data_IF_663010383087
#
_entry.id   IF_663010383087
#
_cell.length_a   1.000
_cell.length_b   1.000
_cell.length_c   1.000
_cell.angle_alpha   90.00
_cell.angle_beta   90.00
_cell.angle_gamma   90.00
#
_symmetry.space_group_name_H-M   'P 1'
#
loop_
_entity.id
_entity.type
_entity.pdbx_description
1 polymer ?
#
# COMPACT_ATOMS: atom_id res chain seq x y z
N UNK A 1 -0.66 -31.27 -22.11
CA UNK A 1 -1.44 -31.50 -20.71
C UNK A 1 -1.54 -29.87 -19.68
N UNK A 2 -2.28 -29.11 -19.65
CA UNK A 2 -2.21 -28.43 -18.83
C UNK A 2 -2.04 -28.19 -17.02
N UNK A 3 -0.86 -27.95 -16.70
CA UNK A 3 -0.25 -28.03 -15.46
C UNK A 3 -1.02 -27.37 -14.38
N UNK A 4 -2.34 -28.40 -13.42
CA UNK A 4 -2.93 -27.58 -12.73
C UNK A 4 -1.75 -26.57 -11.78
N UNK A 5 -2.59 -25.48 -12.19
CA UNK A 5 -1.91 -23.85 -11.16
C UNK A 5 -2.76 -24.58 -9.70
N UNK A 6 -1.30 -24.88 -9.01
CA UNK A 6 -1.21 -24.92 -7.42
C UNK A 6 -1.46 -23.95 -6.99
N UNK A 7 -2.55 -24.01 -5.52
CA UNK A 7 -3.21 -22.54 -5.00
C UNK A 7 -2.11 -21.84 -4.02
N UNK A 8 -2.66 -21.01 -4.23
CA UNK A 8 -1.56 -19.88 -3.39
C UNK A 8 -1.83 -20.34 -2.00
N UNK A 9 -1.11 -19.84 -0.66
CA UNK A 9 -0.65 -19.89 0.48
C UNK A 9 -2.17 -18.69 0.54
N UNK A 10 -2.95 -18.79 1.80
CA UNK A 10 -3.98 -18.07 2.28
C UNK A 10 -3.35 -17.62 3.76
N UNK A 11 -3.17 -15.90 3.52
CA UNK A 11 -2.58 -15.76 4.57
C UNK A 11 -3.18 -16.11 6.41
N UNK A 12 -2.15 -15.99 7.00
CA UNK A 12 -2.97 -16.32 8.32
C UNK A 12 -2.22 -16.10 9.38
N UNK A 13 -3.11 -14.42 10.17
CA UNK A 13 -2.13 -14.03 10.87
C UNK A 13 -1.58 -14.52 11.95
N UNK A 14 -0.17 -13.97 12.58
CA UNK A 14 0.58 -14.30 13.39
C UNK A 14 0.52 -13.26 14.42
N UNK A 15 0.23 -13.69 15.69
CA UNK A 15 0.24 -12.79 17.06
C UNK A 15 1.97 -11.83 17.00
N UNK A 16 3.09 -12.16 16.55
CA UNK A 16 4.35 -11.34 16.67
C UNK A 16 4.08 -10.45 16.00
N UNK A 17 3.01 -10.51 14.89
CA UNK A 17 2.69 -9.10 13.63
C UNK A 17 2.14 -7.96 14.62
N UNK A 18 2.94 -6.50 15.30
CA UNK A 18 2.20 -5.96 16.00
C UNK A 18 1.83 -4.51 15.15
N UNK A 19 3.09 -4.44 14.61
CA UNK A 19 3.18 -3.03 13.64
C UNK A 19 3.69 -3.08 12.13
N UNK A 20 2.65 -2.52 10.92
CA UNK A 20 2.61 -2.70 9.88
C UNK A 20 2.82 -1.16 9.45
N UNK A 21 3.47 -0.96 7.92
CA UNK A 21 3.60 0.53 7.31
C UNK A 21 3.15 -0.57 6.04
N UNK A 22 2.22 1.12 5.51
CA UNK A 22 2.10 0.66 4.15
C UNK A 22 2.80 2.21 3.42
N UNK A 23 3.19 2.04 2.83
CA UNK A 23 3.85 2.99 1.63
C UNK A 23 3.46 2.80 -0.20
N UNK A 24 2.74 3.74 -0.07
CA UNK A 24 2.30 4.00 -1.85
C UNK A 24 2.49 5.13 -2.17
N UNK A 25 2.18 5.99 -3.63
CA UNK A 25 2.56 6.65 -4.25
C UNK A 25 1.72 7.15 -3.75
N UNK A 26 -0.28 7.40 -4.41
CA UNK A 26 -0.64 8.44 -3.90
C UNK A 26 -2.21 8.16 -3.18
N UNK A 27 -2.59 9.26 -2.83
CA UNK A 27 -4.18 9.24 -2.16
C UNK A 27 -4.61 8.33 -2.94
N UNK A 28 -5.73 7.13 -1.84
CA UNK A 28 -6.40 6.03 -3.33
C UNK A 28 -5.63 4.78 -3.26
N UNK A 29 -4.43 4.76 -3.60
CA UNK A 29 -3.55 3.66 -4.21
C UNK A 29 -3.90 2.24 -2.72
N UNK A 30 -3.58 2.60 -1.37
CA UNK A 30 -3.61 1.33 -0.71
C UNK A 30 -5.09 0.52 -0.36
N UNK A 31 -6.24 2.49 -0.91
CA UNK A 31 -7.78 1.07 -0.42
C UNK A 31 -8.31 0.59 -1.93
N UNK A 32 -7.55 0.72 -2.58
CA UNK A 32 -7.70 -0.40 -4.20
C UNK A 32 -6.37 -1.07 -4.14
N UNK A 33 -5.70 -1.05 -3.61
CA UNK A 33 -4.38 -2.74 -3.50
C UNK A 33 -5.13 -3.68 -2.14
N UNK A 34 -5.19 -2.94 -1.33
CA UNK A 34 -5.18 -3.52 0.12
C UNK A 34 -6.14 -3.27 1.35
N UNK A 35 -7.00 -2.53 1.28
CA UNK A 35 -8.04 -2.16 2.34
C UNK A 35 -8.37 -3.35 3.00
N UNK A 36 -9.05 -4.11 2.07
CA UNK A 36 -9.52 -5.47 3.00
C UNK A 36 -8.39 -6.20 3.91
N UNK A 37 -7.40 -6.08 3.75
CA UNK A 37 -6.05 -6.96 4.20
C UNK A 37 -5.57 -5.52 5.55
N UNK A 38 -6.08 -4.49 5.17
CA UNK A 38 -5.51 -3.46 6.43
C UNK A 38 -6.93 -3.36 7.64
N UNK A 39 -7.84 -3.54 7.30
CA UNK A 39 -9.02 -4.03 7.71
C UNK A 39 -8.94 -5.58 8.57
N UNK A 40 -8.12 -5.97 7.93
CA UNK A 40 -8.07 -7.40 8.60
C UNK A 40 -7.11 -7.57 9.74
N UNK A 41 -5.70 -6.30 9.45
CA UNK A 41 -4.75 -6.31 10.16
C UNK A 41 -5.04 -5.53 11.39
N UNK A 42 -6.20 -4.47 11.60
CA UNK A 42 -6.45 -3.61 12.26
C UNK A 42 -7.21 -4.22 13.13
N UNK A 43 -8.17 -5.37 12.86
CA UNK A 43 -9.03 -5.64 13.31
C UNK A 43 -8.42 -6.98 14.01
N UNK A 44 -7.18 -7.02 14.18
CA UNK A 44 -6.18 -8.14 14.57
C UNK A 44 -5.77 -7.53 16.15
N UNK A 45 -5.60 -5.95 16.01
CA UNK A 45 -4.87 -5.04 17.01
C UNK A 45 -3.67 -4.85 16.53
N UNK A 46 -3.28 -5.20 15.25
CA UNK A 46 -1.99 -4.36 14.26
C UNK A 46 -2.53 -3.37 14.27
N UNK A 47 -0.89 -2.44 14.70
CA UNK A 47 -0.84 -0.87 14.42
C UNK A 47 -0.66 -0.61 13.06
N UNK A 48 -1.28 -0.28 12.57
CA UNK A 48 -1.07 0.16 10.88
C UNK A 48 -0.81 1.51 11.05
N UNK A 49 0.30 2.08 10.23
CA UNK A 49 0.38 3.55 9.63
C UNK A 49 0.60 3.46 8.10
N UNK A 50 0.30 4.94 7.32
CA UNK A 50 0.97 4.70 6.03
C UNK A 50 1.94 6.03 5.89
N UNK A 51 2.82 5.76 4.65
CA UNK A 51 3.11 6.49 4.36
C UNK A 51 2.75 7.06 2.44
N UNK A 52 2.16 8.31 2.34
CA UNK A 52 2.22 8.41 0.86
C UNK A 52 3.03 9.10 0.63
N UNK A 53 3.67 8.91 -0.35
CA UNK A 53 4.66 9.56 -1.43
C UNK A 53 4.57 11.11 -1.97
N UNK A 54 3.07 10.97 -2.57
CA UNK A 54 2.67 12.23 -3.04
C UNK A 54 1.39 12.33 -2.32
N UNK A 55 0.99 14.20 -2.72
CA UNK A 55 -0.74 13.99 -2.04
C UNK A 55 -1.60 14.46 -3.13
N UNK A 56 -0.98 13.61 -4.49
CA UNK A 56 -2.02 13.05 -5.28
C UNK A 56 -2.29 14.59 -6.32
N UNK A 57 -1.29 15.31 -6.20
CA UNK A 57 -2.08 16.94 -6.69
C UNK A 57 -2.07 17.18 -8.16
N UNK A 58 -1.66 16.22 -8.61
CA UNK A 58 -1.87 16.18 -10.08
C UNK A 58 -3.05 15.18 -11.06
N UNK A 59 -3.74 14.43 -9.94
CA UNK A 59 -4.50 13.57 -10.69
C UNK A 59 -6.05 14.71 -9.89
N UNK A 60 -6.55 13.48 -11.17
CA UNK A 60 -8.45 13.98 -11.17
C UNK A 60 -8.55 14.18 -12.84
N UNK A 61 -9.91 14.81 -12.81
CA UNK A 61 -10.50 15.32 -14.05
C UNK A 61 -10.26 16.88 -14.69
N UNK A 62 -9.14 17.18 -14.41
CA UNK A 62 -8.85 18.83 -15.00
C UNK A 62 -9.48 19.52 -14.65
N UNK A 63 -10.67 19.52 -13.44
CA UNK A 63 -11.20 20.44 -12.43
C UNK A 63 -10.57 21.75 -12.18
N UNK A 64 -11.12 22.46 -12.23
CA UNK A 64 -10.66 23.93 -11.47
C UNK A 64 -9.81 24.55 -10.30
N UNK A 65 -9.86 23.13 -9.91
CA UNK A 65 -8.65 22.96 -8.57
C UNK A 65 -7.59 23.77 -8.51
N UNK A 66 -6.75 24.15 -8.09
CA UNK A 66 -5.23 24.40 -7.92
C UNK A 66 -4.62 22.91 -7.79
N UNK A 67 -3.21 22.90 -7.69
CA UNK A 67 -2.39 21.66 -7.43
C UNK A 67 -2.10 21.35 -5.98
N UNK A 68 -2.24 22.89 -5.43
CA UNK A 68 -2.23 23.13 -3.44
C UNK A 68 -3.71 22.67 -2.68
N UNK A 69 -4.89 23.07 -3.65
CA UNK A 69 -6.40 22.73 -3.14
C UNK A 69 -6.48 21.06 -3.69
N UNK A 70 -5.86 20.65 -4.52
CA UNK A 70 -5.83 19.67 -4.75
C UNK A 70 -5.35 18.23 -3.56
N UNK A 71 -4.13 18.64 -3.19
CA UNK A 71 -3.55 17.77 -1.96
C UNK A 71 -4.27 18.43 -0.77
N UNK A 72 -4.82 18.81 -0.38
CA UNK A 72 -5.67 19.53 0.57
C UNK A 72 -7.00 18.30 1.03
N UNK A 73 -7.61 18.19 -0.53
CA UNK A 73 -9.21 17.95 -0.49
C UNK A 73 -8.56 16.30 -0.61
N UNK A 74 -7.39 15.42 -1.06
CA UNK A 74 -7.17 14.28 -1.16
C UNK A 74 -6.26 13.57 0.02
N UNK A 75 -5.78 14.62 0.93
CA UNK A 75 -5.30 14.36 2.39
C UNK A 75 -6.71 14.25 3.27
N UNK A 76 -7.34 15.07 2.87
CA UNK A 76 -8.11 15.01 3.68
C UNK A 76 -9.39 13.73 3.45
N UNK A 77 -9.82 13.31 2.17
CA UNK A 77 -10.34 12.06 2.10
C UNK A 77 -9.45 10.96 2.25
N UNK A 78 -8.31 10.58 2.22
CA UNK A 78 -7.25 9.30 2.51
C UNK A 78 -7.13 9.56 3.91
N UNK A 79 -7.39 10.62 4.97
CA UNK A 79 -7.30 10.49 6.35
C UNK A 79 -8.89 10.26 6.94
N UNK A 80 -9.78 10.42 5.98
CA UNK A 80 -10.99 10.14 6.21
C UNK A 80 -11.40 8.21 5.78
N UNK A 81 -10.86 8.18 4.69
CA UNK A 81 -10.66 6.35 4.31
C UNK A 81 -9.63 5.37 5.75
N UNK A 82 -9.06 6.34 5.77
CA UNK A 82 -7.77 5.52 7.01
C UNK A 82 -8.70 4.87 8.37
N UNK A 83 -9.90 6.39 8.44
CA UNK A 83 -10.26 5.76 9.74
C UNK A 83 -11.12 4.99 9.73
N UNK A 84 -12.17 4.82 8.37
CA UNK A 84 -12.89 3.87 8.03
C UNK A 84 -12.08 1.90 8.24
N UNK A 85 -10.79 2.00 8.16
CA UNK A 85 -10.19 0.78 8.60
C UNK A 85 -9.25 0.96 9.34
N UNK A 86 -9.51 1.88 10.45
CA UNK A 86 -8.91 1.50 11.87
C UNK A 86 -7.33 2.61 11.69
N UNK A 87 -7.14 2.99 10.73
CA UNK A 87 -5.83 3.85 10.57
C UNK A 87 -6.04 5.26 10.98
N UNK A 88 -5.22 5.88 11.59
CA UNK A 88 -4.78 7.04 12.27
C UNK A 88 -3.83 7.57 11.69
N UNK A 89 -2.75 6.87 12.20
CA UNK A 89 -0.91 7.19 11.32
C UNK A 89 -0.70 7.38 10.30
N UNK A 90 -1.12 8.70 9.62
CA UNK A 90 -0.95 8.67 8.41
C UNK A 90 0.41 9.82 7.93
N UNK A 91 1.34 9.32 7.19
CA UNK A 91 2.31 10.34 6.74
C UNK A 91 2.57 10.48 5.42
N UNK A 92 2.40 12.18 4.73
CA UNK A 92 2.34 12.73 3.45
C UNK A 92 3.70 13.69 3.19
N UNK A 93 4.81 12.81 2.36
CA UNK A 93 5.67 13.29 2.25
C UNK A 93 5.86 14.17 1.23
N UNK A 94 4.83 14.59 0.17
CA UNK A 94 4.21 15.43 -0.11
C UNK A 94 5.42 15.71 -1.77
N UNK A 95 5.76 14.54 -2.19
CA UNK A 95 6.50 14.81 -3.34
C UNK A 95 5.95 15.20 -4.57
N UNK A 96 6.20 15.80 -5.50
CA UNK A 96 5.12 16.01 -6.99
C UNK A 96 4.29 14.91 -7.61
N UNK A 97 3.12 14.89 -7.39
CA UNK A 97 2.55 13.71 -7.80
C UNK A 97 2.84 13.75 -10.11
N UNK A 98 3.31 12.93 -10.15
CA UNK A 98 3.76 12.44 -11.93
C UNK A 98 5.39 12.67 -11.76
N UNK A 99 6.38 12.92 -10.61
CA UNK A 99 7.78 13.23 -10.80
C UNK A 99 8.51 12.43 -9.18
N UNK A 100 7.39 11.59 -8.87
CA UNK A 100 8.25 10.71 -8.04
C UNK A 100 9.43 9.84 -8.41
N UNK A 101 10.62 10.17 -8.06
CA UNK A 101 12.12 9.01 -8.72
C UNK A 101 12.30 8.50 -7.45
N UNK A 102 13.43 7.15 -7.10
CA UNK A 102 13.81 6.68 -6.49
C UNK A 102 15.35 7.24 -5.38
N UNK A 103 15.00 8.34 -5.61
CA UNK A 103 16.55 9.47 -5.18
C UNK A 103 16.97 8.96 -3.56
N UNK A 104 18.18 9.18 -3.26
CA UNK A 104 18.82 9.27 -2.09
C UNK A 104 18.00 9.81 -0.95
N UNK A 105 17.32 10.87 -1.58
CA UNK A 105 16.20 12.03 -0.47
C UNK A 105 14.88 10.75 -0.06
N UNK A 106 14.71 10.84 -1.13
CA UNK A 106 13.19 9.93 -0.48
C UNK A 106 13.42 8.82 -0.04
N UNK A 107 14.15 8.05 -0.43
CA UNK A 107 15.06 6.42 0.31
C UNK A 107 14.95 7.17 2.08
N UNK A 108 15.55 8.29 2.50
CA UNK A 108 15.64 8.87 3.67
C UNK A 108 14.68 9.28 4.28
N UNK A 109 13.64 9.76 3.71
CA UNK A 109 12.68 10.15 4.37
C UNK A 109 11.78 8.22 4.60
N UNK A 110 11.08 7.71 3.57
CA UNK A 110 10.68 6.43 3.94
C UNK A 110 11.63 5.69 5.09
N UNK A 111 12.65 5.86 5.02
CA UNK A 111 13.73 5.02 6.12
C UNK A 111 13.63 5.70 7.41
N UNK A 112 13.28 7.57 7.52
CA UNK A 112 12.65 8.05 8.92
C UNK A 112 11.47 7.33 9.22
N UNK A 113 10.19 7.33 8.41
CA UNK A 113 9.34 6.56 8.59
C UNK A 113 9.30 4.86 9.00
N UNK A 114 10.13 4.21 8.49
CA UNK A 114 10.32 2.82 8.96
C UNK A 114 10.94 3.28 10.54
N UNK A 115 11.72 3.37 10.80
CA UNK A 115 12.65 3.73 12.06
C UNK A 115 12.28 4.62 12.86
N UNK A 116 10.45 5.39 12.58
CA UNK A 116 10.27 5.99 13.80
C UNK A 116 9.36 4.69 13.79
N UNK A 117 8.33 3.79 13.04
CA UNK A 117 7.44 3.38 13.58
C UNK A 117 7.68 1.84 13.57
N UNK A 118 8.66 1.56 13.38
CA UNK A 118 9.78 -0.01 13.60
C UNK A 118 8.18 -1.26 12.95
N UNK A 119 8.10 -0.84 11.89
CA UNK A 119 7.42 -1.97 11.56
C UNK A 119 8.11 -3.56 11.53
N UNK A 120 6.66 -4.28 11.92
CA UNK A 120 7.03 -6.09 11.05
C UNK A 120 6.57 -6.29 10.05
N UNK A 121 5.91 -5.49 9.24
CA UNK A 121 5.25 -6.03 7.95
C UNK A 121 5.87 -4.23 7.22
N UNK A 122 6.27 -4.53 5.97
CA UNK A 122 5.98 -3.06 5.15
C UNK A 122 5.07 -3.91 4.07
N UNK A 123 3.81 -2.93 3.89
CA UNK A 123 3.85 -3.30 2.23
C UNK A 123 3.89 -2.04 1.21
N UNK A 124 3.84 -2.40 0.35
CA UNK A 124 4.13 -1.21 -1.01
C UNK A 124 3.77 -1.77 -2.16
N UNK A 125 3.77 -0.89 -3.30
CA UNK A 125 3.61 -1.04 -4.42
C UNK A 125 4.87 -2.06 -4.74
N UNK A 126 4.50 -2.76 -6.24
CA UNK A 126 5.79 -3.46 -7.19
C UNK A 126 6.16 -2.67 -7.70
N UNK A 127 8.45 -2.49 -7.78
CA UNK A 127 8.83 -1.59 -8.54
C UNK A 127 8.78 -2.69 -10.01
N UNK A 128 8.06 -3.57 -10.37
CA UNK A 128 8.50 -4.56 -11.44
C UNK A 128 7.06 -3.96 -12.08
N UNK A 129 7.77 -3.65 -13.90
CA UNK A 129 6.88 -3.30 -14.73
C UNK A 129 5.95 -4.66 -15.14
N UNK A 130 4.89 -4.17 -15.06
CA UNK A 130 4.05 -5.24 -16.01
C UNK A 130 3.42 -5.24 -17.44
N UNK A 131 4.38 -5.67 -18.45
CA UNK A 131 4.06 -5.67 -19.44
C UNK A 131 2.77 -5.56 -20.46
N UNK A 132 1.99 -6.85 -19.76
CA UNK A 132 0.60 -7.05 -19.85
C UNK A 132 -0.46 -6.28 -19.80
N UNK A 133 -0.24 -5.38 -18.85
CA UNK A 133 -0.79 -4.22 -18.10
C UNK A 133 -0.38 -2.81 -17.77
N UNK A 134 -0.17 -2.29 -18.73
CA UNK A 134 0.94 -0.73 -18.57
C UNK A 134 0.42 0.17 -17.60
N UNK A 135 -1.14 -0.18 -17.30
CA UNK A 135 -1.89 0.68 -16.43
C UNK A 135 -1.61 0.47 -15.32
N UNK A 136 -1.19 -0.69 -14.84
CA UNK A 136 -0.56 -0.86 -13.56
C UNK A 136 0.99 -0.80 -13.25
N UNK A 137 1.31 -0.08 -14.49
CA UNK A 137 2.51 0.14 -14.06
C UNK A 137 2.89 1.52 -13.46
N UNK A 138 1.99 2.85 -12.91
CA UNK A 138 2.28 4.06 -13.20
C UNK A 138 3.96 4.48 -13.03
N UNK A 139 4.39 5.22 -13.09
CA UNK A 139 5.92 5.67 -12.73
C UNK A 139 5.80 6.05 -11.54
N UNK A 140 5.26 6.41 -11.23
CA UNK A 140 5.29 6.60 -9.82
C UNK A 140 5.00 5.47 -8.18
N UNK A 141 4.03 4.55 -8.42
CA UNK A 141 4.16 3.90 -7.69
C UNK A 141 5.30 3.05 -8.06
N UNK A 142 6.03 2.35 -9.31
CA UNK A 142 7.21 1.65 -9.70
C UNK A 142 8.42 2.31 -8.68
N UNK A 143 8.56 3.59 -8.82
CA UNK A 143 9.57 4.62 -8.13
C UNK A 143 8.84 4.89 -6.33
N UNK A 144 7.95 4.72 -5.86
CA UNK A 144 8.12 4.33 -4.78
C UNK A 144 7.56 3.29 -3.98
N UNK A 145 7.38 2.01 -5.08
CA UNK A 145 8.09 1.00 -4.63
C UNK A 145 9.65 0.54 -4.74
N UNK A 146 10.59 1.10 -5.58
CA UNK A 146 11.60 1.00 -5.67
C UNK A 146 12.66 1.52 -4.67
N UNK A 147 12.15 3.09 -4.32
CA UNK A 147 12.13 3.79 -3.22
C UNK A 147 12.33 2.57 -1.68
N UNK A 148 10.62 2.48 -1.30
CA UNK A 148 10.63 1.68 -0.27
C UNK A 148 11.27 0.25 -0.11
N UNK A 149 12.09 -0.60 -1.26
CA UNK A 149 12.67 -1.47 -1.47
C UNK A 149 14.10 -1.52 -0.83
N UNK A 150 14.55 -0.31 -1.40
CA UNK A 150 15.81 0.39 -1.04
C UNK A 150 16.02 0.94 0.33
N UNK A 151 14.94 1.89 0.81
CA UNK A 151 14.53 1.92 2.36
C UNK A 151 15.04 0.68 3.18
N UNK A 152 14.06 -0.56 3.00
CA UNK A 152 13.71 -1.44 3.81
C UNK A 152 15.29 -2.07 3.78
N UNK A 153 16.02 -2.11 2.85
CA UNK A 153 17.47 -2.64 3.01
C UNK A 153 18.29 -1.76 1.57
N UNK A 154 19.52 -1.77 1.88
CA UNK A 154 19.78 -1.84 3.46
C UNK A 154 19.58 -0.31 4.50
N UNK A 155 19.11 0.63 3.97
CA UNK A 155 18.98 1.69 4.31
C UNK A 155 18.44 2.10 5.84
N UNK A 156 17.33 1.34 6.45
CA UNK A 156 16.42 1.45 7.84
C UNK A 156 17.61 0.87 8.45
N UNK A 157 17.75 -0.46 7.61
CA UNK A 157 18.61 -1.16 9.09
C UNK A 157 20.16 -0.87 9.23
N UNK A 158 20.47 -0.37 8.73
CA UNK A 158 22.29 0.07 8.61
C UNK A 158 22.37 1.62 8.84
N UNK A 159 23.38 1.32 10.42
CA UNK A 159 23.24 2.53 11.32
C UNK A 159 24.13 3.85 10.66
N UNK A 160 24.98 2.82 9.75
CA UNK A 160 25.68 4.31 8.78
C UNK A 160 24.92 4.53 7.67
N UNK A 161 24.01 4.59 7.27
CA UNK A 161 23.26 4.67 6.00
C UNK A 161 21.94 5.79 6.78
N UNK A 162 22.06 7.15 6.27
CA UNK A 162 21.47 8.35 6.78
C UNK A 162 21.76 8.82 8.31
N UNK A 163 23.43 9.06 8.78
CA UNK A 163 23.96 8.70 10.40
C UNK A 163 22.65 10.17 10.49
N UNK A 164 22.24 11.08 9.82
CA UNK A 164 21.30 12.73 10.71
C UNK A 164 20.22 11.76 11.47
N UNK A 165 19.57 10.32 10.88
CA UNK A 165 18.62 10.45 11.62
C UNK A 165 18.75 9.70 13.03
N UNK A 166 20.01 8.73 12.61
CA UNK A 166 20.78 8.73 14.53
C UNK A 166 20.99 9.38 15.47
N UNK A 167 21.04 10.51 14.77
CA UNK A 167 21.30 11.77 15.59
C UNK A 167 20.02 12.58 16.33
N UNK A 168 19.06 11.78 14.90
CA UNK A 168 17.93 12.80 15.71
C UNK A 168 16.99 11.48 16.61
N UNK A 169 17.69 10.45 17.02
CA UNK A 169 17.07 9.28 18.07
C UNK A 169 16.48 8.46 17.38
N UNK A 170 16.80 7.98 16.00
CA UNK A 170 16.23 6.87 15.10
C UNK A 170 16.54 5.79 14.78
N UNK A 171 17.19 5.05 15.89
CA UNK A 171 17.55 3.42 15.60
C UNK A 171 17.24 3.29 14.50
N UNK A 172 18.29 2.44 13.96
CA UNK A 172 17.83 1.33 12.57
C UNK A 172 16.87 0.17 13.23
N UNK A 173 16.47 -0.01 11.92
CA UNK A 173 15.16 -1.14 12.34
C UNK A 173 15.18 -2.05 11.32
N UNK A 174 15.08 -3.19 11.06
CA UNK A 174 15.59 -4.53 10.07
C UNK A 174 14.33 -4.85 10.59
N UNK A 175 12.62 -4.50 8.45
CA UNK A 175 12.05 -4.72 9.03
C UNK A 175 12.24 -6.37 8.23
N UNK A 176 11.11 -7.35 8.23
CA UNK A 176 11.56 -8.79 8.63
C UNK A 176 10.54 -9.39 7.28
N UNK A 177 9.67 -8.46 6.89
CA UNK A 177 8.96 -9.28 5.35
C UNK A 177 8.38 -7.71 4.48
N UNK A 178 8.50 -7.83 3.34
CA UNK A 178 7.77 -6.92 2.71
C UNK A 178 6.22 -7.49 1.29
N UNK A 179 5.88 -7.23 1.67
CA UNK A 179 4.39 -7.62 0.96
C UNK A 179 4.43 -6.52 -0.34
N UNK A 180 4.75 -6.77 -1.68
CA UNK A 180 4.01 -6.16 -2.90
C UNK A 180 2.68 -6.12 -3.74
N UNK A 181 2.26 -5.15 -3.85
CA UNK A 181 1.28 -5.36 -4.30
C UNK A 181 0.90 -4.89 -5.97
N UNK A 182 0.20 -5.32 -6.72
CA UNK A 182 0.37 -4.81 -8.02
C UNK A 182 1.51 -6.13 -9.42
N UNK A 183 2.38 -6.57 -8.00
CA UNK A 183 3.11 -7.89 -8.71
C UNK A 183 2.55 -8.97 -8.65
N UNK A 184 2.93 -10.56 -9.45
CA UNK A 184 2.14 -11.58 -9.19
C UNK A 184 2.74 -12.42 -7.99
N UNK A 185 1.22 -12.21 -7.45
CA UNK A 185 0.89 -13.17 -6.29
C UNK A 185 1.63 -14.34 -5.84
N UNK A 186 2.18 -14.51 -4.89
CA UNK A 186 2.75 -15.73 -4.44
C UNK A 186 1.98 -15.79 -2.99
N UNK A 187 1.03 -15.01 -2.33
CA UNK A 187 0.28 -15.30 -1.34
C UNK A 187 -0.98 -14.12 -1.25
N UNK A 188 -1.87 -14.93 -1.07
CA UNK A 188 -3.77 -14.46 -0.85
C UNK A 188 -3.87 -13.69 0.88
N UNK A 189 -4.65 -12.91 1.05
CA UNK A 189 -5.06 -12.15 2.55
C UNK A 189 -6.61 -12.79 2.05
N UNK A 190 -7.42 -13.14 2.72
CA UNK A 190 -9.00 -13.66 2.26
C UNK A 190 -9.54 -12.19 3.24
N UNK A 191 -10.46 -11.40 1.94
CA UNK A 191 -10.85 -10.27 2.68
C UNK A 191 -12.58 -10.62 2.78
N UNK A 192 -12.79 -11.84 2.36
CA UNK A 192 -14.43 -11.56 2.12
C UNK A 192 -15.49 -11.26 3.16
N UNK A 193 -15.16 -11.17 4.30
CA UNK A 193 -15.51 -10.91 5.54
C UNK A 193 -15.10 -9.06 6.22
N UNK A 194 -14.41 -9.09 5.24
CA UNK A 194 -13.58 -7.65 5.58
C UNK A 194 -14.07 -6.87 4.29
N UNK A 195 -14.69 -7.08 3.39
CA UNK A 195 -14.52 -6.00 1.93
C UNK A 195 -16.01 -5.09 1.98
N UNK A 196 -16.62 -4.41 3.03
CA UNK A 196 -17.28 -4.09 3.32
C UNK A 196 -16.61 -2.71 4.04
N UNK A 197 -15.73 -2.82 4.31
CA UNK A 197 -14.42 -1.27 4.80
C UNK A 197 -14.09 -1.52 3.51
N UNK A 198 -13.28 -1.96 2.67
CA UNK A 198 -12.89 -1.48 1.58
C UNK A 198 -13.15 -0.67 0.72
N UNK A 199 -15.05 -1.44 0.45
CA UNK A 199 -15.87 -0.29 0.02
C UNK A 199 -16.18 0.94 0.70
N UNK A 200 -15.92 1.15 1.80
CA UNK A 200 -16.23 2.23 2.95
C UNK A 200 -15.45 3.43 2.89
N UNK A 201 -14.14 2.86 2.44
CA UNK A 201 -12.89 3.58 2.60
C UNK A 201 -12.61 3.97 1.14
N UNK A 202 -13.02 3.29 0.20
CA UNK A 202 -13.03 4.02 -1.11
C UNK A 202 -13.73 5.23 -1.45
N UNK A 203 -15.15 4.62 -0.69
CA UNK A 203 -16.30 5.74 -1.10
C UNK A 203 -15.76 7.11 -0.21
N UNK A 204 -14.68 7.62 0.53
CA UNK A 204 -14.23 8.95 0.72
C UNK A 204 -13.24 9.22 0.07
N UNK A 205 -12.88 8.72 -0.80
CA UNK A 205 -11.74 9.61 -2.06
C UNK A 205 -13.20 10.33 -3.15
N UNK A 206 -14.13 11.23 -2.36
CA UNK A 206 -15.22 11.63 -3.65
C UNK A 206 -14.74 12.32 -4.75
N UNK A 207 -13.15 13.08 -4.74
CA UNK A 207 -13.14 13.52 -5.90
C UNK A 207 -12.27 12.70 -7.32
N UNK A 208 -11.91 11.16 -6.39
CA UNK A 208 -11.60 10.04 -7.37
C UNK A 208 -13.16 9.24 -7.78
N UNK A 209 -13.94 8.41 -7.22
CA UNK A 209 -14.58 7.79 -7.31
C UNK A 209 -16.09 7.76 -7.36
N UNK A 210 -16.70 9.12 -6.82
CA UNK A 210 -17.90 10.09 -6.69
C UNK A 210 -19.00 9.14 -7.89
N UNK A 211 -18.76 9.25 -9.02
CA UNK A 211 -19.47 9.36 -10.32
C UNK A 211 -19.48 7.62 -9.99
N UNK A 212 -18.73 6.82 -9.67
CA UNK A 212 -18.67 5.38 -9.86
C UNK A 212 -19.61 4.51 -9.70
N UNK A 213 -20.78 4.55 -10.14
CA UNK A 213 -21.98 3.64 -9.51
C UNK A 213 -21.92 2.38 -9.62
N UNK A 214 -20.90 1.66 -10.52
CA UNK A 214 -20.34 0.17 -10.78
C UNK A 214 -19.09 0.43 -9.48
N UNK A 215 -18.59 1.29 -8.90
CA UNK A 215 -17.44 0.83 -8.45
C UNK A 215 -17.32 -0.86 -7.01
N UNK A 216 -18.46 -1.17 -6.56
CA UNK A 216 -18.71 -1.68 -5.83
C UNK A 216 -18.44 -3.30 -6.68
N UNK A 217 -19.49 -3.25 -7.80
CA UNK A 217 -19.53 -4.49 -8.68
C UNK A 217 -17.83 -4.68 -9.02
N UNK A 218 -17.08 -3.50 -9.58
CA UNK A 218 -15.61 -3.44 -9.94
C UNK A 218 -15.51 -4.39 -9.02
N UNK A 219 -14.71 -3.71 -7.89
CA UNK A 219 -14.26 -4.22 -6.61
C UNK A 219 -14.43 -5.79 -6.49
N UNK A 220 -15.89 -6.06 -6.19
CA UNK A 220 -15.85 -7.33 -6.35
C UNK A 220 -15.86 -8.49 -6.97
N UNK A 221 -15.53 -8.28 -8.32
CA UNK A 221 -14.97 -8.82 -9.52
C UNK A 221 -13.54 -8.69 -9.34
N UNK A 222 -12.79 -7.91 -9.48
CA UNK A 222 -11.53 -7.93 -8.62
C UNK A 222 -11.20 -8.79 -7.56
N UNK A 223 -11.32 -8.57 -6.59
CA UNK A 223 -11.25 -9.63 -5.67
C UNK A 223 -11.26 -10.74 -5.92
N UNK A 224 -12.92 -10.74 -6.33
CA UNK A 224 -13.16 -12.54 -6.74
C UNK A 224 -12.12 -13.43 -7.98
N UNK A 225 -11.99 -12.51 -8.69
CA UNK A 225 -10.90 -13.44 -9.83
C UNK A 225 -9.18 -13.73 -8.85
N UNK A 226 -8.87 -12.48 -7.92
CA UNK A 226 -7.77 -12.63 -6.92
C UNK A 226 -7.63 -13.89 -6.45
N UNK A 227 -9.32 -14.20 -5.84
CA UNK A 227 -9.48 -15.66 -5.09
C UNK A 227 -9.49 -16.61 -6.16
N UNK A 228 -10.02 -16.59 -7.13
CA UNK A 228 -9.94 -17.65 -8.29
C UNK A 228 -9.24 -18.21 -8.49
N UNK A 229 -7.57 -17.15 -9.17
CA UNK A 229 -6.57 -17.50 -9.24
C UNK A 229 -5.55 -18.18 -8.20
N UNK A 230 -6.06 -17.87 -7.31
CA UNK A 230 -5.07 -18.26 -6.01
C UNK A 230 -6.11 -19.77 -4.96
N UNK A 231 -6.67 -20.10 -5.95
CA UNK A 231 -7.30 -21.57 -6.28
C UNK A 231 -8.29 -21.87 -4.88
N UNK A 232 -9.31 -20.73 -4.41
CA UNK A 232 -10.10 -20.13 -3.09
C UNK A 232 -11.38 -20.91 -3.64
N UNK A 233 -12.07 -20.78 -2.75
CA UNK A 233 -13.44 -21.60 -2.50
C UNK A 233 -14.41 -20.51 -3.75
N UNK A 234 -15.47 -20.97 -4.33
CA UNK A 234 -16.59 -19.72 -5.07
C UNK A 234 -16.90 -18.65 -4.36
N UNK A 235 -17.16 -17.82 -4.86
CA UNK A 235 -18.00 -16.98 -3.68
C UNK A 235 -16.88 -15.88 -2.49
N UNK A 236 -15.42 -16.38 -2.61
CA UNK A 236 -14.31 -15.46 -1.78
C UNK A 236 -14.15 -14.35 -2.40
N UNK A 237 -13.67 -13.80 -1.73
CA UNK A 237 -12.78 -12.22 -2.06
C UNK A 237 -11.34 -12.14 -1.42
N UNK A 238 -10.55 -11.97 -2.38
CA UNK A 238 -9.32 -11.89 -1.40
C UNK A 238 -7.95 -10.58 -2.09
N UNK A 239 -6.99 -10.00 -1.74
CA UNK A 239 -6.09 -9.39 -1.77
C UNK A 239 -4.95 -10.23 -2.17
N UNK A 240 -3.74 -10.02 -2.76
CA UNK A 240 -3.18 -10.71 -3.57
C UNK A 240 -1.33 -9.78 -3.62
N UNK A 241 -0.52 -10.63 -2.92
CA UNK A 241 0.91 -9.98 -2.24
C UNK A 241 2.02 -11.10 -3.37
N UNK A 242 2.93 -10.11 -3.22
CA UNK A 242 4.09 -10.87 -3.76
C UNK A 242 4.78 -10.81 -2.49
N UNK A 243 5.07 -12.12 -1.62
CA UNK A 243 5.92 -12.36 -0.16
C UNK A 243 7.56 -12.00 -0.43
N UNK A 244 8.21 -10.84 0.06
CA UNK A 244 9.69 -11.13 -0.13
C UNK A 244 9.70 -10.92 1.50
N UNK A 245 11.24 -11.90 1.71
CA UNK A 245 11.70 -12.17 3.13
C UNK A 245 13.00 -11.09 2.90
N UNK A 246 13.07 -10.46 4.25
CA UNK A 246 14.29 -9.39 3.72
C UNK A 246 14.88 -9.55 4.74
N UNK A 247 14.86 -10.66 6.23
CA UNK A 247 15.73 -10.93 6.99
C UNK A 247 16.51 -12.24 7.06
#
# INVERSE_FOLDING_TARGET
MSKKKQALPVFKYNKSMKRALVVVAHPDDVDFGSAGTIATLTGKGVDVAYCLVTSGDAGGDGSTHTREERSEIRETEQRAAGRELGVTNITFLRWPDGQVEPTLLLRREIARVIRTHRPDLVITQSPERNWERMRASHPDHMASGEATMRAVYPDARNPHAFPELLREGLAPHSVPVVWLSGSQATMVVDITKRFKYKHAALKRHVSQVSDNKGLKKMLKQWARSVAKNAGMDKGRLAEGFKVVITS
#
